data_IF_034168142483
#
_entry.id   IF_034168142483
#
_cell.length_a   1.000
_cell.length_b   1.000
_cell.length_c   1.000
_cell.angle_alpha   90.00
_cell.angle_beta   90.00
_cell.angle_gamma   90.00
#
_symmetry.space_group_name_H-M   'P 1'
#
loop_
_entity.id
_entity.type
_entity.pdbx_description
1 polymer ?
#
# COMPACT_ATOMS: atom_id res chain seq x y z
N UNK A 1 17.69 -10.34 5.86
CA UNK A 1 17.93 -8.88 5.22
C UNK A 1 17.82 -8.20 6.59
N UNK A 2 19.08 -7.49 6.81
CA UNK A 2 19.75 -6.61 8.21
C UNK A 2 18.34 -4.95 8.07
N UNK A 3 18.24 -5.23 7.20
CA UNK A 3 17.01 -3.61 6.55
C UNK A 3 16.18 -4.08 5.40
N UNK A 4 15.34 -3.45 5.19
CA UNK A 4 14.26 -3.21 4.24
C UNK A 4 13.79 -2.07 3.91
N UNK A 5 14.33 -1.24 2.56
CA UNK A 5 14.03 -0.20 2.04
C UNK A 5 12.71 0.21 1.70
N UNK A 6 11.75 -0.82 1.27
CA UNK A 6 10.58 -1.05 0.98
C UNK A 6 9.71 -2.18 0.85
N UNK A 7 8.47 -1.66 1.17
CA UNK A 7 7.86 -3.24 1.16
C UNK A 7 6.51 -2.94 0.40
N UNK A 8 5.96 -3.66 -0.33
CA UNK A 8 4.83 -3.54 -1.36
C UNK A 8 4.72 -4.90 -1.43
N UNK A 9 2.55 -4.25 -1.21
CA UNK A 9 1.80 -5.61 -1.62
C UNK A 9 0.31 -5.37 -2.34
N UNK A 10 -0.14 -6.06 -2.72
CA UNK A 10 -1.62 -6.12 -3.61
C UNK A 10 -2.53 -6.81 -2.78
N UNK A 11 -3.26 -5.90 -2.40
CA UNK A 11 -4.86 -6.26 -1.33
C UNK A 11 -5.43 -7.29 -1.88
N UNK A 12 -5.08 -7.96 -3.40
CA UNK A 12 -6.49 -8.69 -3.58
C UNK A 12 -5.78 -10.35 -3.49
N UNK A 13 -4.54 -10.48 -2.76
CA UNK A 13 -3.51 -11.33 -2.40
C UNK A 13 -4.01 -11.86 -1.02
N UNK A 14 -4.87 -10.68 -0.19
CA UNK A 14 -5.16 -10.72 1.04
C UNK A 14 -6.87 -10.77 1.45
N UNK A 15 -7.20 -10.87 0.41
CA UNK A 15 -9.04 -11.20 0.07
C UNK A 15 -9.59 -9.75 -0.30
N UNK A 16 -8.74 -8.78 -0.37
CA UNK A 16 -9.52 -7.54 -0.60
C UNK A 16 -9.24 -6.98 -2.26
N UNK A 17 -11.18 -6.07 -2.52
CA UNK A 17 -10.83 -6.24 -4.05
C UNK A 17 -9.94 -5.52 -5.04
N UNK A 18 -9.24 -5.87 -6.24
CA UNK A 18 -8.77 -5.36 -7.21
C UNK A 18 -8.41 -3.90 -7.17
N UNK A 19 -6.90 -3.68 -7.14
CA UNK A 19 -6.88 -2.39 -7.59
C UNK A 19 -6.38 -1.69 -5.69
N UNK A 20 -6.49 -2.35 -4.65
CA UNK A 20 -5.91 -2.02 -3.58
C UNK A 20 -4.44 -2.82 -3.28
N UNK A 21 -3.51 -1.49 -2.25
CA UNK A 21 -2.17 -2.18 -2.74
C UNK A 21 -1.91 -0.98 -1.69
N UNK A 22 -0.20 -1.28 -1.26
CA UNK A 22 0.52 -0.19 -0.29
C UNK A 22 1.69 -0.40 -0.92
N UNK A 23 2.72 0.85 -0.81
CA UNK A 23 4.25 0.83 -1.11
C UNK A 23 4.50 1.44 0.38
N UNK A 24 4.98 0.83 1.26
CA UNK A 24 5.66 1.08 2.77
C UNK A 24 6.83 1.64 2.68
N UNK A 25 8.06 2.27 3.31
CA UNK A 25 9.08 3.24 2.80
C UNK A 25 9.80 4.00 4.14
N UNK A 26 10.92 4.35 4.03
CA UNK A 26 10.97 5.41 4.50
C UNK A 26 10.77 6.36 3.68
N UNK A 27 10.06 7.74 5.17
CA UNK A 27 9.38 8.98 4.60
C UNK A 27 10.20 10.25 3.89
N UNK A 28 11.51 9.58 4.33
CA UNK A 28 12.81 10.51 3.85
C UNK A 28 12.84 10.45 1.66
N UNK A 29 12.83 8.58 2.03
CA UNK A 29 12.88 8.41 0.44
C UNK A 29 11.70 9.30 -0.46
N UNK A 30 10.98 9.08 0.21
CA UNK A 30 8.89 9.64 -0.33
C UNK A 30 9.58 11.15 -0.63
N UNK A 31 10.41 11.83 0.24
CA UNK A 31 10.17 13.48 0.28
C UNK A 31 11.24 13.36 -0.78
N UNK A 32 12.75 12.84 -1.12
CA UNK A 32 13.53 13.47 -1.60
C UNK A 32 13.37 12.74 -3.29
N UNK A 33 12.35 12.02 -3.36
CA UNK A 33 11.76 11.46 -5.10
C UNK A 33 10.70 12.29 -5.76
N UNK A 34 10.80 12.73 -6.54
CA UNK A 34 9.75 13.26 -7.48
C UNK A 34 8.66 12.75 -7.04
N UNK A 35 7.61 13.57 -7.40
CA UNK A 35 6.42 12.79 -7.66
C UNK A 35 6.01 11.68 -9.05
N UNK A 36 5.50 10.66 -8.82
CA UNK A 36 5.46 9.62 -9.60
C UNK A 36 4.54 10.10 -10.83
N UNK A 37 3.63 10.60 -10.89
CA UNK A 37 2.56 11.54 -11.32
C UNK A 37 1.84 12.75 -11.06
N UNK A 38 2.81 13.77 -11.35
CA UNK A 38 2.20 15.34 -10.88
C UNK A 38 1.03 15.63 -11.37
N UNK A 39 0.15 15.98 -10.74
CA UNK A 39 -1.39 15.89 -10.65
C UNK A 39 -1.59 16.55 -9.36
N UNK A 40 -3.32 17.15 -10.06
CA UNK A 40 -4.18 16.70 -8.74
C UNK A 40 -3.92 15.48 -7.46
N UNK A 41 -4.00 15.85 -6.16
CA UNK A 41 -3.31 14.85 -5.46
C UNK A 41 -2.34 15.04 -4.76
N UNK A 42 -1.38 15.45 -5.94
CA UNK A 42 0.18 15.60 -5.25
C UNK A 42 0.51 16.94 -4.71
N UNK A 43 -0.10 17.47 -5.71
CA UNK A 43 0.16 19.38 -5.05
C UNK A 43 -0.48 19.95 -3.81
N UNK A 44 0.67 20.68 -3.90
CA UNK A 44 0.25 21.50 -2.38
C UNK A 44 -0.22 22.84 -2.82
N UNK A 45 0.45 23.68 -3.65
CA UNK A 45 0.18 24.95 -4.32
C UNK A 45 0.24 24.84 -5.88
N UNK A 46 -0.38 25.69 -7.05
CA UNK A 46 0.15 25.64 -8.61
C UNK A 46 -0.52 26.75 -8.60
N UNK A 47 0.43 27.29 -9.41
CA UNK A 47 0.68 28.93 -9.75
C UNK A 47 0.99 28.40 -11.01
N UNK A 48 0.92 29.65 -11.80
CA UNK A 48 0.90 30.18 -13.57
C UNK A 48 2.24 28.97 -14.15
N UNK A 49 3.18 29.50 -13.36
CA UNK A 49 4.62 29.02 -13.55
C UNK A 49 5.29 28.29 -12.70
N UNK A 50 4.71 27.84 -12.28
CA UNK A 50 5.34 26.97 -10.80
C UNK A 50 4.17 25.66 -9.80
N UNK A 51 4.83 24.20 -9.80
CA UNK A 51 3.68 23.76 -8.51
C UNK A 51 4.97 23.28 -7.40
N UNK A 52 4.11 23.38 -6.24
CA UNK A 52 4.84 22.72 -5.30
C UNK A 52 3.86 21.58 -4.85
N UNK A 53 5.16 20.38 -4.51
CA UNK A 53 4.00 19.07 -3.99
C UNK A 53 4.29 18.84 -2.87
N UNK A 54 3.11 17.92 -2.16
CA UNK A 54 3.10 17.42 -0.61
C UNK A 54 4.11 16.82 -0.39
N UNK A 55 4.48 16.31 1.10
CA UNK A 55 5.26 15.53 1.37
C UNK A 55 4.50 14.15 1.44
N UNK A 56 6.13 13.21 2.13
CA UNK A 56 5.45 12.08 2.16
C UNK A 56 4.85 10.93 1.22
N UNK A 57 3.93 10.28 1.20
CA UNK A 57 3.33 9.47 0.35
C UNK A 57 2.19 10.11 -0.06
N UNK A 58 1.84 10.61 -0.05
CA UNK A 58 0.71 11.82 -0.72
C UNK A 58 1.39 12.64 -1.63
N UNK A 59 2.33 12.85 -1.91
CA UNK A 59 3.33 13.37 -2.86
C UNK A 59 2.74 12.13 -3.88
N UNK A 60 3.19 10.93 -3.70
CA UNK A 60 2.90 9.93 -4.75
C UNK A 60 1.53 9.75 -5.18
N UNK A 61 0.23 10.03 -4.26
CA UNK A 61 -0.89 10.37 -4.28
C UNK A 61 -1.82 10.58 -5.62
N UNK A 62 -2.03 10.47 -6.65
CA UNK A 62 -2.37 11.31 -7.88
C UNK A 62 -3.58 10.58 -7.96
N UNK A 63 -4.57 11.70 -8.00
CA UNK A 63 -5.94 11.73 -8.32
C UNK A 63 -6.98 11.10 -7.11
N UNK A 64 -8.08 11.33 -7.40
CA UNK A 64 -8.64 10.26 -6.08
C UNK A 64 -8.29 9.32 -6.09
N UNK A 65 -7.78 8.68 -4.74
CA UNK A 65 -7.44 7.21 -4.48
C UNK A 65 -8.37 6.07 -4.65
N UNK A 66 -8.65 5.36 -4.54
CA UNK A 66 -9.52 4.17 -4.90
C UNK A 66 -9.89 3.91 -3.43
N UNK A 67 -10.79 4.91 -2.79
CA UNK A 67 -11.50 4.94 -1.52
C UNK A 67 -12.09 3.82 -0.35
N UNK A 68 -12.61 3.12 -1.26
CA UNK A 68 -13.26 1.76 -1.48
C UNK A 68 -12.44 0.88 -0.83
N UNK A 69 -11.71 0.58 -2.19
CA UNK A 69 -10.72 -0.55 -1.80
C UNK A 69 -9.53 -0.24 -0.75
N UNK A 70 -8.76 0.83 -0.60
CA UNK A 70 -8.15 0.99 0.98
C UNK A 70 -9.03 0.37 1.81
N UNK A 71 -10.43 1.00 1.76
CA UNK A 71 -11.18 0.68 3.50
C UNK A 71 -11.21 -1.01 3.54
N UNK A 72 -11.66 -1.53 2.05
CA UNK A 72 -12.09 -2.81 2.44
C UNK A 72 -10.44 -3.97 2.64
N UNK A 73 -9.06 -3.14 1.81
CA UNK A 73 -8.19 -4.00 2.37
C UNK A 73 -7.35 -3.75 3.67
N UNK A 74 -8.09 -2.69 4.45
CA UNK A 74 -8.30 -2.58 6.02
C UNK A 74 -8.57 -3.59 6.50
N UNK A 75 -9.85 -3.74 6.46
CA UNK A 75 -10.80 -4.66 6.52
C UNK A 75 -10.50 -6.06 6.27
N UNK A 76 -9.68 -6.59 5.12
CA UNK A 76 -9.35 -7.73 4.90
C UNK A 76 -8.28 -7.70 5.82
N UNK A 77 -7.41 -7.10 6.09
CA UNK A 77 -6.08 -7.36 7.09
C UNK A 77 -6.65 -7.53 8.57
N UNK A 78 -7.79 -6.41 8.77
CA UNK A 78 -8.29 -6.93 10.44
C UNK A 78 -8.96 -8.34 10.45
N UNK A 79 -9.75 -8.93 9.17
CA UNK A 79 -10.20 -10.18 8.90
C UNK A 79 -9.13 -11.40 9.58
N UNK A 80 -7.92 -10.83 8.88
CA UNK A 80 -6.74 -11.88 8.42
C UNK A 80 -6.23 -11.84 10.67
N UNK A 81 -5.99 -11.11 10.84
CA UNK A 81 -5.23 -10.89 11.89
C UNK A 81 -5.75 -11.22 12.75
N UNK A 82 -7.63 -11.30 13.08
CA UNK A 82 -8.19 -11.27 14.16
C UNK A 82 -8.26 -13.28 14.08
N UNK A 83 -8.51 -13.93 13.11
CA UNK A 83 -7.84 -15.20 13.08
C UNK A 83 -6.82 -15.51 13.53
N UNK A 84 -5.33 -14.96 13.01
CA UNK A 84 -4.00 -14.83 13.38
C UNK A 84 -3.15 -15.43 12.80
N UNK A 85 -2.04 -15.02 11.95
CA UNK A 85 -1.23 -15.24 10.37
C UNK A 85 -1.08 -16.62 10.92
N UNK A 86 -0.08 -16.95 12.26
CA UNK A 86 -0.01 -17.97 12.28
C UNK A 86 -0.75 -19.31 12.37
N UNK A 87 -2.00 -19.15 12.42
CA UNK A 87 -2.62 -20.60 12.16
C UNK A 87 -3.23 -20.70 11.05
N UNK A 88 -3.62 -19.11 10.14
CA UNK A 88 -3.51 -19.35 8.89
C UNK A 88 -2.19 -20.24 8.14
N UNK A 89 -1.17 -19.82 8.54
CA UNK A 89 0.52 -20.59 7.76
C UNK A 89 0.26 -21.94 8.03
N UNK A 90 -0.10 -22.44 9.43
CA UNK A 90 0.07 -23.65 9.88
C UNK A 90 -0.86 -24.56 8.98
N UNK A 91 -2.19 -23.91 9.11
CA UNK A 91 -3.42 -24.51 8.28
C UNK A 91 -2.61 -25.09 6.46
N UNK A 92 -2.01 -23.59 6.30
CA UNK A 92 -1.97 -23.68 4.74
C UNK A 92 -0.52 -24.99 4.76
N UNK A 93 0.11 -24.85 5.82
CA UNK A 93 1.24 -26.27 5.68
C UNK A 93 0.75 -27.47 5.83
N UNK A 94 -0.89 -27.46 6.47
CA UNK A 94 -0.86 -29.18 6.51
C UNK A 94 -1.69 -28.97 5.27
N UNK A 95 -2.42 -28.40 4.64
CA UNK A 95 -2.90 -29.06 3.30
C UNK A 95 -2.32 -29.12 2.41
N UNK A 96 -0.82 -28.26 2.21
CA UNK A 96 0.00 -28.55 1.36
C UNK A 96 1.25 -29.91 1.26
N UNK A 97 0.87 -30.23 2.56
CA UNK A 97 0.76 -31.94 2.91
C UNK A 97 0.08 -33.05 2.38
N UNK A 98 -0.79 -33.41 2.08
CA UNK A 98 -2.23 -33.68 2.24
C UNK A 98 -1.87 -33.38 0.47
N UNK A 99 -1.78 -32.35 -0.33
CA UNK A 99 -1.59 -32.44 -1.65
C UNK A 99 -1.01 -32.51 -2.35
N UNK A 100 0.83 -32.49 -1.94
CA UNK A 100 1.63 -33.66 -2.69
C UNK A 100 1.85 -35.00 -1.88
#
# INVERSE_FOLDING_TARGET
PEHLDFIAAAGHKTYSPFGASFLLGDVEIFDEAAPYIPSGGTVSLVTEDAAFYLTGPDRHSYGTPNIAGSIAFGDSLDFLSNIGIDKVRKHELELLKVML
#
